data_IF_109125908593
#
_entry.id   IF_109125908593
#
_cell.length_a   1.000
_cell.length_b   1.000
_cell.length_c   1.000
_cell.angle_alpha   90.00
_cell.angle_beta   90.00
_cell.angle_gamma   90.00
#
_symmetry.space_group_name_H-M   'P 1'
#
loop_
_entity.id
_entity.type
_entity.pdbx_description
1 polymer ?
#
# COMPACT_ATOMS: atom_id res chain seq x y z
N UNK A 1 10.78 13.76 -23.02
CA UNK A 1 11.29 15.14 -22.86
C UNK A 1 11.97 15.33 -21.50
N UNK A 2 13.08 16.07 -21.77
CA UNK A 2 13.83 16.55 -20.48
C UNK A 2 13.50 17.83 -20.03
N UNK A 3 13.21 18.15 -19.03
CA UNK A 3 12.73 19.55 -18.52
C UNK A 3 14.30 19.84 -17.44
N UNK A 4 14.38 21.08 -17.83
CA UNK A 4 15.95 22.59 -17.12
C UNK A 4 15.34 22.51 -15.68
N UNK A 5 16.28 22.72 -14.60
CA UNK A 5 16.06 23.08 -13.29
C UNK A 5 14.70 24.31 -13.38
N UNK A 6 15.14 25.51 -14.22
CA UNK A 6 14.28 26.55 -14.48
C UNK A 6 12.79 25.94 -14.73
N UNK A 7 12.56 24.99 -14.70
CA UNK A 7 10.89 24.62 -15.83
C UNK A 7 9.87 24.24 -14.50
N UNK A 8 8.72 24.96 -14.75
CA UNK A 8 7.50 24.67 -14.02
C UNK A 8 6.85 23.08 -14.41
N UNK A 9 6.52 22.59 -13.36
CA UNK A 9 5.93 21.03 -13.66
C UNK A 9 4.30 21.36 -12.80
N UNK A 10 3.33 20.93 -13.47
CA UNK A 10 2.14 20.25 -12.86
C UNK A 10 2.23 19.23 -12.45
N UNK A 11 1.96 19.09 -11.43
CA UNK A 11 1.27 17.36 -10.42
C UNK A 11 0.11 17.57 -10.22
N UNK A 12 -0.24 16.84 -10.93
CA UNK A 12 -2.41 16.45 -10.63
C UNK A 12 -2.33 15.16 -10.14
N UNK A 13 -3.20 15.94 -8.48
CA UNK A 13 -3.22 14.67 -7.66
C UNK A 13 -2.50 14.57 -6.39
N UNK A 14 -2.90 14.99 -5.20
CA UNK A 14 -1.76 14.80 -4.03
C UNK A 14 -1.79 13.84 -3.03
N UNK A 15 -2.26 12.43 -3.71
CA UNK A 15 -1.73 11.64 -3.38
C UNK A 15 -0.40 10.51 -2.97
N UNK A 16 0.48 9.91 -2.38
CA UNK A 16 1.51 9.44 -2.13
C UNK A 16 2.29 9.22 -3.33
N UNK A 17 1.46 9.09 -4.38
CA UNK A 17 2.59 9.32 -5.90
C UNK A 17 2.60 10.97 -6.42
N UNK A 18 1.70 11.24 -6.19
CA UNK A 18 1.60 12.85 -6.94
C UNK A 18 3.12 13.35 -5.78
N UNK A 19 3.06 13.08 -4.83
CA UNK A 19 4.00 13.76 -3.32
C UNK A 19 4.81 13.55 -3.55
N UNK A 20 5.32 12.09 -3.96
CA UNK A 20 6.28 11.78 -3.93
C UNK A 20 7.17 12.32 -5.20
N UNK A 21 6.16 12.28 -6.27
CA UNK A 21 7.08 13.12 -7.49
C UNK A 21 7.19 14.81 -7.55
N UNK A 22 6.38 15.01 -6.70
CA UNK A 22 6.46 16.86 -6.58
C UNK A 22 7.64 16.88 -5.27
N UNK A 23 7.96 15.81 -4.27
CA UNK A 23 9.08 16.61 -3.41
C UNK A 23 10.02 15.94 -4.46
N UNK A 24 10.47 14.66 -5.28
CA UNK A 24 11.88 14.18 -6.04
C UNK A 24 12.08 15.74 -6.69
N UNK A 25 11.28 16.39 -7.56
CA UNK A 25 11.53 17.19 -8.62
C UNK A 25 11.67 18.16 -7.54
N UNK A 26 10.96 18.72 -6.67
CA UNK A 26 11.55 20.34 -5.54
C UNK A 26 13.05 19.64 -5.62
N UNK A 27 13.33 18.94 -4.49
CA UNK A 27 14.30 18.33 -4.21
C UNK A 27 15.69 18.67 -5.78
N UNK A 28 15.44 18.53 -6.85
CA UNK A 28 15.95 18.37 -7.55
C UNK A 28 15.86 20.03 -8.07
N UNK A 29 15.79 21.31 -7.72
CA UNK A 29 15.48 22.37 -8.02
C UNK A 29 14.53 22.38 -8.66
N UNK A 30 13.49 21.99 -9.26
CA UNK A 30 12.30 22.45 -10.07
C UNK A 30 11.32 22.57 -9.09
N UNK A 31 10.84 23.96 -10.14
CA UNK A 31 9.51 24.61 -9.60
C UNK A 31 8.22 23.90 -9.74
N UNK A 32 7.23 23.38 -8.99
CA UNK A 32 6.24 22.34 -8.81
C UNK A 32 5.17 23.01 -8.02
N UNK A 33 3.84 22.95 -9.00
CA UNK A 33 2.86 22.94 -8.33
C UNK A 33 1.52 21.68 -8.25
N UNK A 34 1.40 21.50 -7.06
CA UNK A 34 0.51 20.31 -6.60
C UNK A 34 -0.82 20.56 -6.57
N UNK A 35 -1.96 20.14 -7.27
CA UNK A 35 -2.82 20.18 -7.90
C UNK A 35 -3.78 19.05 -7.05
N UNK A 36 -4.43 19.33 -6.24
CA UNK A 36 -5.21 18.25 -5.50
C UNK A 36 -6.82 18.95 -4.99
N UNK A 37 -7.57 17.88 -5.99
CA UNK A 37 -9.01 18.03 -5.61
C UNK A 37 -9.57 18.59 -4.24
N UNK A 38 -9.33 17.66 -3.50
CA UNK A 38 -9.70 17.56 -1.87
C UNK A 38 -8.79 18.88 -1.45
N UNK A 39 -9.62 19.08 0.12
CA UNK A 39 -8.82 19.98 0.65
C UNK A 39 -7.91 20.03 2.00
N UNK A 40 -7.30 18.49 1.45
CA UNK A 40 -5.87 17.98 1.97
C UNK A 40 -5.24 16.73 1.06
N UNK A 41 -4.26 16.75 1.84
CA UNK A 41 -3.26 15.69 0.57
C UNK A 41 -3.51 14.51 1.57
N UNK A 42 -2.50 13.18 0.37
CA UNK A 42 -2.25 11.88 1.17
C UNK A 42 -3.63 11.17 -0.10
N UNK A 43 -4.66 11.31 -0.67
CA UNK A 43 -5.64 11.03 -1.49
C UNK A 43 -6.02 9.51 -0.82
N UNK A 44 -6.05 8.06 -0.79
CA UNK A 44 -6.41 7.03 -0.24
C UNK A 44 -5.97 6.83 1.03
N UNK A 45 -4.79 7.02 1.49
CA UNK A 45 -4.24 7.44 2.89
C UNK A 45 -4.11 8.69 3.76
N UNK A 46 -5.12 8.72 4.06
CA UNK A 46 -5.42 9.96 4.87
C UNK A 46 -6.28 10.20 5.67
N UNK A 47 -6.56 11.13 6.59
CA UNK A 47 -7.56 11.06 7.91
C UNK A 47 -8.71 12.27 7.38
N UNK A 48 -9.79 12.02 8.23
CA UNK A 48 -11.11 13.28 8.41
C UNK A 48 -11.31 13.46 9.50
N UNK A 49 -12.35 14.50 9.95
CA UNK A 49 -12.52 15.19 11.45
C UNK A 49 -13.88 14.12 11.14
N UNK A 50 -14.01 13.47 11.91
CA UNK A 50 -15.56 12.57 12.26
C UNK A 50 -16.23 13.77 12.71
N UNK A 51 -17.71 13.88 12.18
CA UNK A 51 -18.09 14.98 13.18
C UNK A 51 -18.99 14.33 14.61
N UNK A 52 -19.34 13.50 14.16
CA UNK A 52 -19.66 12.61 15.13
C UNK A 52 -18.93 12.58 16.67
N UNK A 53 -17.87 12.07 16.69
CA UNK A 53 -16.66 12.00 17.78
C UNK A 53 -16.30 13.38 18.09
N UNK A 54 -15.77 14.15 16.90
CA UNK A 54 -15.10 15.33 16.83
C UNK A 54 -13.13 14.82 17.13
N UNK A 55 -13.26 13.54 16.38
CA UNK A 55 -11.77 12.83 16.57
C UNK A 55 -11.45 12.96 14.94
N UNK A 56 -10.14 12.91 14.64
CA UNK A 56 -9.60 12.91 13.97
C UNK A 56 -9.47 11.51 13.44
N UNK A 57 -10.20 10.84 12.42
CA UNK A 57 -10.10 9.47 12.32
C UNK A 57 -9.58 9.47 11.02
N UNK A 58 -8.77 7.96 10.44
CA UNK A 58 -8.06 7.39 9.43
C UNK A 58 -9.25 6.61 8.76
N UNK A 59 -9.35 7.10 7.59
CA UNK A 59 -9.97 6.61 6.36
C UNK A 59 -10.15 4.99 6.56
N UNK A 60 -8.50 4.30 6.71
CA UNK A 60 -8.47 3.34 6.65
C UNK A 60 -7.09 3.27 7.80
N UNK A 61 -6.67 1.88 8.84
CA UNK A 61 -5.56 1.62 8.76
C UNK A 61 -4.71 1.27 7.53
N UNK A 62 -3.48 1.98 7.78
CA UNK A 62 -2.02 2.02 7.04
C UNK A 62 -0.77 1.47 7.48
N UNK A 63 -0.85 0.12 7.30
CA UNK A 63 0.34 -0.56 7.38
C UNK A 63 1.61 -0.40 6.65
N UNK A 64 2.83 0.21 7.02
CA UNK A 64 3.92 0.16 6.50
C UNK A 64 5.41 -1.01 6.62
N UNK A 65 5.65 -1.87 5.63
CA UNK A 65 6.31 -3.09 5.81
C UNK A 65 7.82 -2.78 5.96
N UNK A 66 8.67 -2.85 6.49
CA UNK A 66 10.44 -2.92 6.70
C UNK A 66 10.80 -2.99 4.81
N UNK A 67 10.21 -3.38 4.22
CA UNK A 67 10.59 -3.70 2.43
C UNK A 67 9.90 -2.65 2.00
N UNK A 68 8.96 -1.51 2.32
CA UNK A 68 8.53 -0.28 1.90
C UNK A 68 9.67 0.47 1.57
N UNK A 69 11.04 0.78 0.91
CA UNK A 69 12.00 1.63 0.74
C UNK A 69 11.46 2.67 0.71
N UNK A 70 10.76 2.69 -0.60
CA UNK A 70 10.51 4.29 -1.40
C UNK A 70 9.70 5.04 -0.68
N UNK A 71 8.66 4.32 -0.02
CA UNK A 71 8.02 5.18 0.65
C UNK A 71 8.35 5.14 2.03
N UNK A 72 9.10 4.88 3.05
CA UNK A 72 10.05 5.23 3.88
C UNK A 72 10.63 6.14 3.78
N UNK A 73 11.65 6.39 2.49
CA UNK A 73 12.47 7.27 1.75
C UNK A 73 12.10 8.84 1.80
N UNK A 74 10.49 8.48 1.31
CA UNK A 74 10.02 9.69 1.27
C UNK A 74 9.62 10.38 2.92
N UNK A 75 9.00 9.12 3.74
CA UNK A 75 8.44 9.73 5.09
C UNK A 75 10.14 10.47 5.86
N UNK A 76 11.43 9.91 5.55
CA UNK A 76 12.27 10.33 5.63
C UNK A 76 12.54 12.02 5.06
N UNK A 77 12.05 11.74 3.83
CA UNK A 77 12.13 13.38 3.40
C UNK A 77 11.18 14.48 3.73
N UNK A 78 10.42 13.82 4.12
CA UNK A 78 9.16 14.81 4.80
C UNK A 78 9.69 15.13 6.14
N UNK A 79 10.75 14.79 6.63
CA UNK A 79 11.33 14.40 7.85
C UNK A 79 10.41 14.55 9.07
N UNK A 80 9.27 13.06 9.11
CA UNK A 80 8.06 12.19 9.70
C UNK A 80 8.34 10.86 9.88
N UNK A 81 9.35 10.51 9.24
CA UNK A 81 9.89 9.30 9.56
C UNK A 81 9.89 8.41 11.65
N UNK A 82 9.91 9.33 11.97
CA UNK A 82 9.92 9.12 13.79
C UNK A 82 8.73 8.68 13.78
N UNK A 83 7.52 9.32 13.34
CA UNK A 83 6.41 9.14 13.51
C UNK A 83 5.59 7.85 13.01
N UNK A 84 6.59 6.93 12.92
CA UNK A 84 6.46 5.04 12.72
C UNK A 84 6.87 4.67 14.02
N UNK A 85 5.66 3.66 14.54
CA UNK A 85 5.84 3.09 15.00
C UNK A 85 6.50 1.76 14.97
N UNK A 86 7.22 0.57 15.33
CA UNK A 86 7.85 -0.44 14.08
C UNK A 86 7.49 -1.70 15.45
N UNK A 87 7.36 -2.88 15.21
CA UNK A 87 6.76 -3.98 15.75
C UNK A 87 7.50 -5.08 14.84
N UNK A 88 7.79 -6.18 15.49
CA UNK A 88 8.77 -7.55 15.10
C UNK A 88 7.83 -8.35 15.20
N UNK A 89 6.98 -8.56 15.99
CA UNK A 89 6.03 -9.16 16.19
C UNK A 89 4.92 -9.15 15.87
N UNK A 90 4.10 -10.43 14.89
CA UNK A 90 2.32 -10.86 14.87
C UNK A 90 2.17 -11.49 15.34
N UNK A 91 0.49 -11.30 16.18
CA UNK A 91 -0.09 -11.94 16.66
C UNK A 91 -1.32 -12.26 15.67
N UNK A 92 -1.50 -13.75 16.11
CA UNK A 92 -2.28 -14.68 15.21
C UNK A 92 -3.27 -15.19 16.41
N UNK A 93 -4.57 -14.86 16.19
CA UNK A 93 -5.80 -15.31 17.60
C UNK A 93 -6.63 -16.14 16.36
N UNK A 94 -6.93 -17.20 17.38
CA UNK A 94 -7.94 -18.21 16.90
C UNK A 94 -9.06 -17.83 17.80
N UNK A 95 -10.18 -18.78 17.32
CA UNK A 95 -11.58 -18.28 17.95
C UNK A 95 -11.15 -19.13 19.53
N UNK A 96 -11.81 -19.10 20.14
CA UNK A 96 -11.30 -18.84 22.01
C UNK A 96 -10.01 -18.04 22.68
N UNK A 97 -9.40 -17.04 21.74
CA UNK A 97 -8.64 -16.58 22.34
C UNK A 97 -6.88 -17.43 22.32
N UNK A 98 -7.16 -18.36 21.43
CA UNK A 98 -5.63 -19.27 21.60
C UNK A 98 -4.94 -18.41 20.66
N UNK A 99 -3.78 -17.90 21.09
CA UNK A 99 -2.80 -16.71 20.26
C UNK A 99 -1.74 -17.49 20.29
N UNK A 100 -0.94 -17.25 18.69
CA UNK A 100 0.18 -17.35 18.15
C UNK A 100 1.14 -16.26 18.04
N UNK A 101 2.13 -16.30 18.07
CA UNK A 101 3.66 -14.69 18.06
C UNK A 101 4.26 -15.51 16.84
N UNK A 102 4.07 -14.90 15.48
CA UNK A 102 5.12 -15.09 14.55
C UNK A 102 6.14 -13.45 14.54
N UNK A 103 7.34 -14.08 14.95
CA UNK A 103 8.32 -13.04 14.96
C UNK A 103 9.59 -13.81 14.43
N UNK A 104 10.34 -13.03 14.72
CA UNK A 104 12.12 -13.34 13.77
C UNK A 104 12.76 -13.89 14.75
N UNK A 105 13.39 -15.23 14.75
CA UNK A 105 14.59 -15.64 15.94
C UNK A 105 15.51 -15.14 15.91
N UNK A 106 15.76 -14.48 17.56
CA UNK A 106 16.73 -13.35 18.33
C UNK A 106 17.97 -14.60 18.78
N UNK A 107 17.54 -15.58 19.66
CA UNK A 107 18.80 -16.60 19.83
C UNK A 107 18.47 -17.94 19.15
N UNK A 108 19.35 -18.04 18.65
CA UNK A 108 20.74 -17.90 18.06
C UNK A 108 19.45 -17.15 16.68
N UNK A 109 20.26 -16.04 16.47
CA UNK A 109 19.96 -14.72 15.00
C UNK A 109 19.25 -15.97 13.96
N UNK A 110 18.26 -15.98 13.42
CA UNK A 110 18.08 -16.48 11.73
C UNK A 110 18.50 -15.97 10.64
N UNK A 111 19.13 -15.82 9.48
CA UNK A 111 18.84 -15.27 8.46
C UNK A 111 17.64 -15.13 7.90
N UNK A 112 17.12 -14.02 7.37
CA UNK A 112 16.35 -14.65 6.32
C UNK A 112 16.61 -15.71 4.99
N UNK A 113 15.68 -16.59 4.39
CA UNK A 113 14.17 -16.98 4.87
C UNK A 113 13.70 -17.56 5.53
N UNK A 114 14.93 -18.33 7.24
CA UNK A 114 14.51 -18.88 7.97
C UNK A 114 14.42 -18.13 9.10
N UNK A 115 14.51 -17.05 9.12
CA UNK A 115 14.35 -16.03 10.45
C UNK A 115 12.84 -16.45 11.48
N UNK A 116 11.88 -16.62 10.42
CA UNK A 116 10.44 -17.17 10.94
C UNK A 116 10.31 -18.64 11.68
N UNK A 117 10.99 -19.75 11.04
CA UNK A 117 11.11 -20.41 10.92
C UNK A 117 10.52 -21.64 12.26
N UNK A 118 11.17 -20.95 13.41
CA UNK A 118 10.99 -21.30 15.14
C UNK A 118 9.53 -20.90 15.44
N UNK A 119 9.50 -19.64 14.80
CA UNK A 119 7.85 -18.97 15.15
C UNK A 119 6.55 -20.05 14.84
N UNK A 120 6.79 -20.19 13.37
CA UNK A 120 6.19 -21.14 12.44
C UNK A 120 6.18 -22.62 13.11
N UNK A 121 7.00 -23.12 13.46
CA UNK A 121 6.84 -24.68 14.61
C UNK A 121 6.19 -24.80 15.87
N UNK A 122 5.96 -23.37 16.25
CA UNK A 122 5.31 -23.65 17.51
C UNK A 122 3.94 -22.46 17.14
N UNK A 123 3.55 -22.30 15.62
CA UNK A 123 2.61 -21.45 15.49
C UNK A 123 1.09 -22.89 15.70
N UNK A 124 0.34 -22.11 16.63
CA UNK A 124 -1.16 -22.88 17.45
C UNK A 124 -1.99 -22.95 16.32
N UNK A 125 -2.19 -22.52 15.08
CA UNK A 125 -3.31 -22.51 14.23
C UNK A 125 -3.05 -23.28 13.10
N UNK A 126 -1.65 -23.81 13.07
CA UNK A 126 -1.22 -24.61 11.48
C UNK A 126 -0.56 -26.48 12.64
N UNK A 127 -1.11 -26.77 11.96
CA UNK A 127 -0.35 -28.49 12.05
C UNK A 127 1.66 -28.52 12.02
N UNK A 128 2.19 -29.12 12.28
CA UNK A 128 3.43 -29.59 11.71
C UNK A 128 3.40 -29.75 10.67
N UNK A 129 3.01 -30.67 10.20
CA UNK A 129 2.52 -30.80 8.07
C UNK A 129 2.51 -29.57 7.86
N UNK A 130 1.29 -29.02 7.87
CA UNK A 130 1.14 -27.35 7.50
C UNK A 130 2.36 -27.20 6.97
N UNK A 131 3.52 -26.34 8.05
CA UNK A 131 4.54 -25.47 9.05
C UNK A 131 5.66 -25.76 8.29
N UNK A 132 5.95 -27.43 7.68
CA UNK A 132 6.27 -27.54 6.58
C UNK A 132 6.07 -27.53 5.28
N UNK A 133 4.84 -28.00 4.93
CA UNK A 133 4.35 -27.46 3.54
C UNK A 133 4.78 -25.89 3.08
N UNK A 134 4.16 -24.86 3.78
CA UNK A 134 4.29 -24.30 3.74
C UNK A 134 6.01 -23.33 4.00
N UNK A 135 6.55 -23.80 4.14
CA UNK A 135 7.88 -23.88 4.40
C UNK A 135 8.88 -24.32 2.77
N UNK A 136 8.61 -25.78 2.60
CA UNK A 136 9.02 -25.68 1.28
C UNK A 136 8.36 -24.99 -0.11
N UNK A 137 6.83 -24.71 0.21
CA UNK A 137 6.47 -23.43 -0.91
C UNK A 137 7.10 -22.47 -0.91
N UNK A 138 7.62 -21.93 0.22
CA UNK A 138 7.99 -20.47 0.66
C UNK A 138 9.67 -20.89 -0.10
N UNK A 139 10.13 -21.53 0.18
CA UNK A 139 11.90 -22.03 -0.33
C UNK A 139 11.67 -22.47 -2.58
N UNK A 140 10.73 -22.88 -2.84
CA UNK A 140 10.29 -23.07 -3.76
C UNK A 140 9.96 -21.11 -4.64
N UNK A 141 9.21 -20.72 -4.08
CA UNK A 141 9.21 -18.83 -3.74
C UNK A 141 10.26 -18.60 -4.65
N UNK A 142 11.72 -18.81 -4.09
CA UNK A 142 12.85 -18.20 -4.14
C UNK A 142 13.33 -18.37 -5.14
N UNK A 143 12.93 -19.72 -5.89
CA UNK A 143 13.85 -19.67 -7.31
C UNK A 143 12.75 -19.52 -8.71
N UNK A 144 11.79 -19.10 -8.37
CA UNK A 144 10.21 -18.77 -9.34
C UNK A 144 10.56 -17.31 -9.82
N UNK A 145 10.51 -17.17 -11.45
CA UNK A 145 10.64 -15.73 -11.68
C UNK A 145 9.10 -14.89 -12.06
N UNK A 146 8.97 -14.49 -10.88
CA UNK A 146 7.08 -13.71 -11.06
C UNK A 146 6.69 -13.43 -11.87
N UNK A 147 7.95 -12.86 -12.98
CA UNK A 147 6.87 -12.25 -14.31
C UNK A 147 6.48 -13.20 -15.28
N UNK A 148 6.97 -14.72 -15.33
CA UNK A 148 6.17 -15.77 -15.47
C UNK A 148 5.01 -16.50 -15.50
N UNK A 149 4.63 -15.47 -13.96
CA UNK A 149 3.48 -16.26 -13.38
C UNK A 149 2.17 -15.41 -13.10
N UNK A 150 2.27 -14.57 -14.53
CA UNK A 150 1.01 -13.68 -14.82
C UNK A 150 -0.57 -13.99 -14.97
N UNK A 151 -0.71 -15.38 -15.36
CA UNK A 151 -1.63 -16.15 -15.98
C UNK A 151 -2.35 -16.84 -15.01
N UNK A 152 -1.95 -17.34 -13.78
CA UNK A 152 -2.85 -18.04 -13.37
C UNK A 152 -2.92 -17.26 -11.39
N UNK A 153 -4.18 -18.13 -10.78
CA UNK A 153 -4.46 -17.55 -9.36
C UNK A 153 -2.96 -18.41 -8.58
N UNK A 154 -2.75 -17.24 -7.36
CA UNK A 154 -2.06 -17.98 -6.55
C UNK A 154 -2.81 -19.24 -5.61
N UNK A 155 -4.06 -19.17 -5.64
CA UNK A 155 -4.30 -20.50 -4.94
C UNK A 155 -3.89 -21.97 -5.78
N UNK A 156 -4.23 -21.79 -7.35
CA UNK A 156 -3.33 -22.59 -8.12
C UNK A 156 -2.11 -22.61 -7.99
N UNK A 157 -1.35 -21.85 -7.96
CA UNK A 157 0.14 -22.07 -7.56
C UNK A 157 0.23 -22.42 -6.25
N UNK A 158 -0.26 -22.63 -5.26
CA UNK A 158 -0.25 -22.77 -4.14
C UNK A 158 -1.02 -24.59 -3.75
N UNK A 159 -1.73 -25.02 -4.35
CA UNK A 159 -2.27 -26.20 -4.24
C UNK A 159 -0.99 -26.93 -5.09
N UNK A 160 -0.79 -26.66 -6.40
CA UNK A 160 0.39 -27.14 -7.04
C UNK A 160 1.42 -27.24 -6.27
N UNK A 161 1.70 -26.72 -4.89
CA UNK A 161 2.68 -26.90 -4.64
C UNK A 161 2.58 -27.68 -2.75
N UNK A 162 0.91 -28.25 -2.93
CA UNK A 162 1.40 -29.36 -1.90
C UNK A 162 0.61 -28.50 -1.10
N UNK A 163 -0.05 -27.03 -0.89
CA UNK A 163 -0.59 -26.63 0.43
C UNK A 163 -2.25 -27.27 0.45
N UNK A 164 -2.54 -27.32 1.72
CA UNK A 164 -3.60 -27.72 1.89
C UNK A 164 -4.96 -26.53 1.65
N UNK A 165 -6.54 -26.40 1.95
CA UNK A 165 -7.37 -25.59 2.05
C UNK A 165 -7.09 -25.13 3.56
N UNK A 166 -6.76 -25.66 4.02
CA UNK A 166 -6.92 -25.53 5.69
C UNK A 166 -5.63 -24.31 5.89
N UNK A 167 -4.54 -25.06 5.43
CA UNK A 167 -3.30 -23.63 5.52
C UNK A 167 -3.71 -23.20 4.14
N UNK A 168 -4.34 -22.47 3.14
CA UNK A 168 -4.70 -21.62 2.56
C UNK A 168 -5.36 -20.92 3.06
N UNK A 169 -6.61 -20.65 3.85
CA UNK A 169 -7.62 -20.46 4.74
C UNK A 169 -6.74 -19.38 6.19
N UNK A 170 -5.58 -20.49 6.84
CA UNK A 170 -5.28 -20.51 8.12
C UNK A 170 -3.97 -19.10 8.13
N UNK A 171 -3.58 -19.46 6.88
CA UNK A 171 -2.18 -18.46 6.87
C UNK A 171 -1.99 -18.06 5.66
N UNK A 172 -2.17 -18.35 4.34
CA UNK A 172 -2.33 -17.63 2.87
C UNK A 172 -2.73 -16.35 2.89
N UNK A 173 -4.31 -16.77 3.23
CA UNK A 173 -5.41 -16.27 2.46
C UNK A 173 -5.46 -14.58 3.53
N UNK A 174 -4.99 -14.70 5.05
CA UNK A 174 -4.82 -13.50 5.32
C UNK A 174 -3.86 -12.65 5.18
N UNK A 175 -3.01 -12.95 4.94
CA UNK A 175 -1.31 -12.40 4.19
C UNK A 175 -1.56 -12.27 3.41
N UNK A 176 -2.18 -12.70 2.24
CA UNK A 176 -2.72 -12.09 0.78
C UNK A 176 -3.50 -11.21 1.07
N UNK A 177 -4.64 -11.24 1.30
CA UNK A 177 -5.89 -10.30 1.32
C UNK A 177 -5.52 -9.08 1.74
N UNK A 178 -4.55 -9.01 2.93
CA UNK A 178 -4.04 -8.21 3.78
C UNK A 178 -3.19 -7.03 3.04
N UNK A 179 -2.49 -7.93 2.50
CA UNK A 179 -1.30 -7.05 1.27
C UNK A 179 -1.51 -6.92 0.11
N UNK A 180 -2.80 -7.32 -0.68
CA UNK A 180 -3.64 -7.32 -2.30
C UNK A 180 -4.50 -7.05 -2.26
N UNK A 181 -5.22 -6.83 -0.87
CA UNK A 181 -7.05 -6.81 -1.48
C UNK A 181 -7.43 -7.82 -2.10
N UNK A 182 -7.06 -8.80 -2.10
CA UNK A 182 -7.58 -9.56 -3.07
C UNK A 182 -7.76 -11.41 -2.22
N UNK A 183 -8.55 -12.32 -2.85
CA UNK A 183 -8.98 -13.55 -2.11
C UNK A 183 -7.52 -14.38 -3.09
N UNK A 184 -6.48 -15.52 -2.52
CA UNK A 184 -5.94 -16.32 -2.85
C UNK A 184 -6.58 -16.91 -4.31
N UNK A 185 -7.72 -17.33 -4.44
CA UNK A 185 -8.56 -17.50 -5.96
C UNK A 185 -8.51 -17.00 -6.58
N UNK A 186 -8.37 -15.05 -6.40
CA UNK A 186 -8.74 -13.80 -7.59
C UNK A 186 -7.32 -13.14 -7.96
N UNK A 187 -6.36 -13.56 -6.98
CA UNK A 187 -5.44 -12.48 -7.20
C UNK A 187 -4.40 -13.75 -8.08
N UNK A 188 -3.90 -12.45 -8.95
CA UNK A 188 -2.32 -13.20 -9.54
C UNK A 188 -1.18 -13.54 -8.65
N UNK A 189 -0.89 -14.73 -8.74
CA UNK A 189 0.94 -15.74 -8.70
C UNK A 189 1.61 -14.60 -8.78
N UNK A 190 1.92 -14.09 -9.46
CA UNK A 190 3.25 -13.06 -9.67
C UNK A 190 2.87 -12.27 -8.67
N UNK A 191 2.17 -11.49 -8.40
CA UNK A 191 1.59 -10.27 -7.17
C UNK A 191 1.32 -11.05 -5.70
N UNK A 192 1.13 -12.36 -5.90
CA UNK A 192 1.29 -12.91 -4.57
C UNK A 192 2.63 -13.18 -3.76
N UNK A 193 3.19 -13.43 -5.16
CA UNK A 193 4.78 -14.18 -4.94
C UNK A 193 5.74 -13.15 -4.82
N UNK A 194 5.50 -11.77 -5.35
CA UNK A 194 6.29 -10.55 -4.93
C UNK A 194 5.39 -10.07 -3.11
N UNK A 195 4.55 -10.74 -2.73
CA UNK A 195 4.90 -10.21 -1.33
C UNK A 195 5.48 -11.10 -0.23
N UNK A 196 5.57 -12.34 -1.15
CA UNK A 196 6.76 -13.03 -0.22
C UNK A 196 7.84 -13.19 -0.24
N UNK A 197 8.26 -12.95 -1.64
CA UNK A 197 9.50 -12.37 -1.77
C UNK A 197 10.31 -11.17 -1.42
N UNK A 198 10.18 -10.44 -1.56
CA UNK A 198 10.14 -9.17 -0.95
C UNK A 198 9.50 -8.98 0.59
N UNK A 199 8.48 -9.24 0.92
CA UNK A 199 8.42 -8.82 1.99
C UNK A 199 8.34 -9.93 3.49
N UNK A 200 8.74 -11.31 3.40
CA UNK A 200 9.08 -11.91 3.94
C UNK A 200 10.60 -12.80 3.63
N UNK A 201 10.91 -13.44 2.15
CA UNK A 201 11.84 -14.12 2.49
C UNK A 201 13.39 -13.53 1.98
N UNK A 202 13.24 -11.61 1.30
CA UNK A 202 15.00 -11.59 1.01
C UNK A 202 15.61 -10.89 2.13
N UNK A 203 14.83 -10.14 3.12
CA UNK A 203 15.59 -9.49 4.50
C UNK A 203 14.83 -10.11 6.00
N UNK A 204 15.86 -10.04 6.77
CA UNK A 204 14.73 -10.18 8.37
C UNK A 204 14.10 -9.36 8.67
N UNK A 205 14.52 -7.72 8.41
CA UNK A 205 13.57 -7.02 8.26
C UNK A 205 12.09 -6.30 7.74
N UNK A 206 12.48 -7.28 6.67
CA UNK A 206 11.36 -6.73 5.32
C UNK A 206 9.47 -6.69 6.07
N UNK A 207 9.21 -7.75 6.87
CA UNK A 207 8.03 -8.19 7.32
C UNK A 207 8.03 -7.11 8.92
N UNK A 208 8.76 -6.66 9.33
CA UNK A 208 8.61 -5.66 10.55
C UNK A 208 7.14 -4.27 10.22
N UNK A 209 6.37 -4.22 11.33
CA UNK A 209 5.57 -3.98 10.50
C UNK A 209 5.46 -2.80 11.36
N UNK A 210 5.45 -0.95 10.41
CA UNK A 210 5.00 0.05 10.52
C UNK A 210 3.72 0.47 10.97
N UNK A 211 3.44 1.12 12.27
CA UNK A 211 2.42 2.02 12.19
C UNK A 211 2.45 3.30 12.62
N UNK A 212 1.96 4.00 11.78
CA UNK A 212 1.75 5.85 12.37
C UNK A 212 0.90 5.85 13.54
N UNK A 213 1.85 6.93 14.52
CA UNK A 213 1.97 7.39 15.78
C UNK A 213 0.72 8.53 15.73
N UNK A 214 0.55 9.40 14.78
CA UNK A 214 -0.45 10.42 14.28
C UNK A 214 -1.25 9.90 13.19
N UNK A 215 -2.60 10.21 12.70
CA UNK A 215 -3.31 10.44 11.85
C UNK A 215 -2.84 11.09 10.51
N UNK A 216 -2.65 9.89 9.59
CA UNK A 216 -2.18 9.53 8.40
C UNK A 216 -2.12 11.39 7.61
N UNK A 217 -3.13 12.26 7.41
CA UNK A 217 -2.75 13.31 7.00
C UNK A 217 -1.79 14.08 7.70
N UNK A 218 -1.39 14.27 8.88
CA UNK A 218 -0.56 14.53 9.50
C UNK A 218 1.28 14.61 8.94
N UNK A 219 1.30 13.40 7.99
CA UNK A 219 2.45 13.03 7.79
C UNK A 219 2.62 13.94 6.18
N UNK A 220 1.69 14.54 6.02
CA UNK A 220 1.79 15.45 4.74
C UNK A 220 1.63 16.71 4.68
N UNK A 221 2.33 17.35 5.71
CA UNK A 221 1.83 18.84 6.24
C UNK A 221 3.07 19.59 5.62
N UNK A 222 4.38 18.83 5.84
CA UNK A 222 5.57 19.10 5.03
C UNK A 222 6.14 19.49 3.68
N UNK A 223 5.02 18.99 3.02
CA UNK A 223 4.70 19.06 1.59
C UNK A 223 4.98 20.44 0.96
N UNK A 224 3.76 21.06 1.60
CA UNK A 224 3.52 22.64 0.93
C UNK A 224 4.80 23.29 1.66
N UNK A 225 5.32 23.43 2.34
CA UNK A 225 6.55 24.17 3.03
C UNK A 225 7.81 24.01 2.02
N UNK A 226 8.01 22.60 1.53
CA UNK A 226 8.95 22.09 1.13
C UNK A 226 8.77 22.59 -0.41
N UNK A 227 7.53 22.65 -1.10
CA UNK A 227 7.44 23.00 -2.36
C UNK A 227 7.86 24.53 -2.74
N UNK A 228 7.62 25.17 -1.52
CA UNK A 228 7.56 27.02 -1.58
C UNK A 228 9.38 27.12 -1.53
N UNK A 229 10.13 26.19 -1.19
CA UNK A 229 11.72 26.92 -1.35
C UNK A 229 12.27 26.96 -2.74
N UNK A 230 11.27 26.22 -4.03
CA UNK A 230 11.48 25.88 -5.14
C UNK A 230 11.21 26.91 -5.80
N UNK A 231 10.13 27.92 -5.25
CA UNK A 231 9.20 28.75 -5.75
C UNK A 231 7.82 27.91 -6.12
N UNK A 232 7.73 26.57 -5.69
CA UNK A 232 5.99 25.53 -6.25
C UNK A 232 4.90 25.93 -5.34
N UNK A 233 4.18 25.72 -4.92
CA UNK A 233 2.75 25.84 -4.46
C UNK A 233 1.93 24.14 -4.38
N UNK A 234 1.20 24.36 -3.22
CA UNK A 234 -0.18 22.88 -3.10
C UNK A 234 -1.40 23.96 -3.26
N UNK A 235 -1.99 23.32 -4.02
CA UNK A 235 -3.52 24.01 -4.12
C UNK A 235 -4.18 22.94 -4.23
N UNK A 236 -4.89 22.93 -3.11
CA UNK A 236 -6.26 22.51 -2.37
C UNK A 236 -7.29 22.62 -3.17
N UNK A 237 -8.41 21.99 -3.02
CA UNK A 237 -9.68 22.07 -3.76
C UNK A 237 -9.81 22.59 -4.89
N UNK A 238 -8.84 22.22 -5.93
CA UNK A 238 -8.56 22.18 -7.50
C UNK A 238 -8.82 21.10 -7.78
N UNK A 239 -10.44 21.30 -8.31
CA UNK A 239 -10.86 20.04 -8.85
C UNK A 239 -10.64 19.80 -10.54
N UNK A 240 -10.01 18.81 -10.98
CA UNK A 240 -9.81 18.86 -11.84
C UNK A 240 -10.82 18.41 -13.37
N UNK A 241 -10.63 18.79 -14.55
CA UNK A 241 -11.93 18.61 -15.72
C UNK A 241 -10.98 18.13 -16.58
N UNK A 242 -9.41 18.26 -17.00
CA UNK A 242 -8.90 18.18 -18.32
C UNK A 242 -7.17 18.30 -17.84
N UNK A 243 -6.44 17.35 -18.67
CA UNK A 243 -5.14 17.15 -18.57
C UNK A 243 -4.57 16.99 -19.70
N UNK A 244 -3.37 18.08 -20.42
CA UNK A 244 -2.82 17.92 -21.59
C UNK A 244 -1.50 17.92 -20.84
N UNK A 245 -0.67 18.03 -21.89
CA UNK A 245 1.14 17.60 -21.77
C UNK A 245 1.37 18.82 -21.24
N UNK A 246 0.94 20.10 -21.60
CA UNK A 246 1.27 21.81 -21.09
C UNK A 246 0.62 22.17 -20.44
N UNK A 247 -0.67 21.47 -20.13
CA UNK A 247 -2.09 22.31 -19.53
C UNK A 247 -2.71 21.84 -18.61
N UNK A 248 -3.52 22.19 -17.82
CA UNK A 248 -4.82 21.50 -16.60
C UNK A 248 -5.31 22.62 -16.54
N UNK A 249 -6.76 21.89 -16.98
CA UNK A 249 -8.23 22.97 -16.59
C UNK A 249 -9.01 22.65 -15.60
N UNK A 250 -9.02 23.21 -14.79
CA UNK A 250 -10.35 22.86 -13.35
C UNK A 250 -11.91 23.26 -13.88
N UNK A 251 -12.30 22.92 -13.36
CA UNK A 251 -13.72 22.43 -13.21
C UNK A 251 -14.61 23.95 -12.88
N UNK A 252 -13.74 24.65 -12.19
CA UNK A 252 -14.26 26.06 -12.10
C UNK A 252 -13.70 27.22 -13.15
N UNK A 253 -12.86 26.74 -13.90
CA UNK A 253 -12.48 27.32 -15.39
C UNK A 253 -11.24 27.89 -14.93
N UNK A 254 -10.51 27.91 -13.61
CA UNK A 254 -9.07 27.71 -14.16
C UNK A 254 -8.23 26.79 -14.58
N UNK A 255 -7.61 27.33 -15.20
CA UNK A 255 -6.74 27.01 -16.47
C UNK A 255 -4.77 27.16 -15.95
N UNK A 256 -4.05 26.13 -15.61
CA UNK A 256 -2.76 26.39 -15.54
C UNK A 256 -2.04 25.78 -16.21
N UNK A 257 -0.91 26.52 -17.18
CA UNK A 257 0.65 25.92 -17.82
C UNK A 257 1.58 26.33 -17.10
N UNK A 258 2.38 24.85 -18.24
CA UNK A 258 3.91 24.45 -17.33
C UNK A 258 4.53 23.55 -18.30
N UNK A 259 5.53 23.41 -18.12
CA UNK A 259 6.58 22.92 -19.07
C UNK A 259 6.42 21.58 -19.67
N UNK A 260 5.52 20.69 -18.37
CA UNK A 260 5.28 19.53 -18.20
C UNK A 260 4.32 19.00 -17.39
N UNK A 261 3.42 18.27 -17.37
CA UNK A 261 2.21 17.57 -16.71
C UNK A 261 2.71 16.09 -16.07
N UNK A 262 2.42 16.00 -14.89
CA UNK A 262 2.69 14.83 -14.14
C UNK A 262 0.91 14.44 -13.60
N UNK A 263 -0.03 13.55 -14.02
CA UNK A 263 -1.09 12.91 -13.82
C UNK A 263 -0.94 11.85 -13.29
N UNK A 264 -1.19 12.21 -11.76
CA UNK A 264 -0.97 11.43 -10.09
C UNK A 264 -2.16 10.83 -9.74
N UNK A 265 -3.04 10.83 -10.69
CA UNK A 265 -4.77 10.53 -10.19
C UNK A 265 -4.45 8.71 -10.19
N UNK A 266 -5.99 8.54 -9.99
CA UNK A 266 -6.06 6.94 -9.84
C UNK A 266 -6.90 6.67 -11.02
N UNK A 267 -6.70 5.60 -11.54
CA UNK A 267 -6.68 4.80 -12.50
C UNK A 267 -8.01 5.34 -13.27
N UNK A 268 -9.13 4.94 -12.22
CA UNK A 268 -10.45 5.53 -12.99
C UNK A 268 -10.82 7.02 -13.47
N UNK A 269 -9.85 7.71 -12.76
CA UNK A 269 -9.79 9.18 -12.90
C UNK A 269 -9.16 9.22 -14.25
N UNK A 270 -7.63 8.95 -14.41
CA UNK A 270 -7.36 9.33 -15.68
C UNK A 270 -7.97 9.14 -16.96
N UNK A 271 -9.04 8.10 -16.88
CA UNK A 271 -9.66 7.94 -18.09
C UNK A 271 -10.22 8.77 -18.30
N UNK A 272 -11.06 9.52 -17.26
CA UNK A 272 -11.98 10.72 -17.63
C UNK A 272 -11.38 12.45 -17.58
N UNK A 273 -9.77 12.54 -17.35
CA UNK A 273 -9.35 13.83 -17.19
C UNK A 273 -8.46 13.86 -18.88
N UNK A 274 -8.22 12.94 -19.45
CA UNK A 274 -7.65 12.59 -20.29
C UNK A 274 -8.97 12.48 -21.80
N UNK A 275 -8.70 13.41 -22.79
CA UNK A 275 -9.38 13.82 -23.91
C UNK A 275 -9.30 12.46 -24.64
N UNK A 276 -10.29 12.13 -25.97
CA UNK A 276 -10.39 11.03 -26.39
C UNK A 276 -9.30 11.18 -27.33
N UNK A 277 -8.91 12.35 -28.17
CA UNK A 277 -7.74 12.02 -28.93
C UNK A 277 -6.56 11.18 -28.95
N UNK A 278 -6.29 12.11 -27.72
CA UNK A 278 -4.81 11.50 -26.20
C UNK A 278 -5.23 10.14 -26.82
N UNK A 279 -6.07 9.63 -25.88
CA UNK A 279 -6.75 8.65 -25.23
C UNK A 279 -6.24 7.13 -26.77
N UNK A 280 -6.87 7.62 -28.09
CA UNK A 280 -7.02 6.76 -29.01
C UNK A 280 -5.43 7.00 -29.52
N UNK A 281 -4.37 7.72 -29.56
CA UNK A 281 -2.91 7.72 -30.21
C UNK A 281 -1.99 7.89 -28.99
N UNK A 282 -2.01 7.51 -27.90
CA UNK A 282 -1.07 6.96 -26.68
C UNK A 282 -1.99 5.70 -26.21
N UNK A 283 -1.06 4.59 -26.66
CA UNK A 283 -1.42 3.10 -26.39
C UNK A 283 -1.19 2.61 -24.82
N UNK A 284 -0.51 3.36 -23.79
CA UNK A 284 -0.76 3.58 -22.65
C UNK A 284 -2.14 3.43 -21.77
N UNK A 285 -3.17 4.23 -22.53
CA UNK A 285 -4.31 4.54 -22.02
C UNK A 285 -5.21 3.49 -22.44
N UNK A 286 -5.05 2.49 -23.45
CA UNK A 286 -5.61 1.68 -23.94
C UNK A 286 -5.76 0.59 -22.65
N UNK A 287 -6.48 0.26 -22.47
CA UNK A 287 -7.02 -1.10 -21.34
C UNK A 287 -6.64 -0.72 -19.67
N UNK A 288 -7.21 0.95 -19.99
CA UNK A 288 -7.19 1.48 -18.20
C UNK A 288 -8.65 1.69 -17.63
N UNK A 289 -9.40 1.15 -18.64
CA UNK A 289 -10.80 0.87 -17.83
C UNK A 289 -10.94 -0.58 -17.74
N UNK A 290 -10.24 -1.75 -18.03
CA UNK A 290 -10.22 -2.93 -17.18
C UNK A 290 -9.79 -3.33 -16.35
N UNK A 291 -9.33 -2.19 -15.77
CA UNK A 291 -8.97 -1.90 -14.11
C UNK A 291 -9.92 -2.27 -13.11
N UNK A 292 -10.61 -3.38 -12.68
CA UNK A 292 -11.17 -3.46 -11.67
C UNK A 292 -10.52 -3.27 -10.00
N UNK A 293 -11.45 -2.76 -9.04
CA UNK A 293 -11.00 -2.56 -7.59
C UNK A 293 -11.48 -3.16 -6.90
N UNK A 294 -11.25 -3.09 -5.79
CA UNK A 294 -11.39 -3.79 -4.45
C UNK A 294 -11.52 -3.15 -3.32
N UNK A 295 -12.80 -3.38 -2.56
CA UNK A 295 -13.00 -2.86 -1.55
C UNK A 295 -12.16 -3.08 -0.21
N UNK A 296 -12.10 -1.62 0.42
CA UNK A 296 -11.94 -1.85 1.76
C UNK A 296 -12.42 -1.12 2.97
N UNK A 297 -12.70 -1.95 4.51
CA UNK A 297 -13.47 -1.36 4.90
C UNK A 297 -12.85 -1.07 6.30
N UNK A 298 -13.09 0.04 6.70
CA UNK A 298 -12.33 0.36 8.16
C UNK A 298 -13.52 0.46 9.11
N UNK A 299 -13.17 0.18 10.35
CA UNK A 299 -14.12 0.34 10.97
C UNK A 299 -13.68 0.82 12.58
N UNK A 300 -14.03 1.78 13.18
CA UNK A 300 -13.37 2.18 14.35
C UNK A 300 -14.65 2.01 15.73
N UNK A 301 -13.88 1.52 16.25
CA UNK A 301 -14.85 0.75 17.52
C UNK A 301 -14.32 1.39 18.85
N UNK A 302 -15.48 2.00 19.87
CA UNK A 302 -14.96 2.43 21.30
C UNK A 302 -16.03 1.49 22.20
N UNK A 303 -15.19 0.85 23.00
CA UNK A 303 -15.67 0.23 24.04
C UNK A 303 -15.85 1.05 25.46
N UNK A 304 -16.65 0.87 26.52
CA UNK A 304 -16.49 0.89 28.03
C UNK A 304 -15.35 0.72 28.94
N UNK A 305 -14.57 -0.18 27.83
CA UNK A 305 -13.38 -0.62 28.47
C UNK A 305 -12.20 -1.45 27.62
N UNK A 306 -11.16 -0.81 27.99
CA UNK A 306 -10.00 -2.15 26.95
C UNK A 306 -10.42 -3.67 26.81
N UNK A 307 -10.54 -3.48 25.10
CA UNK A 307 -10.91 -4.73 24.43
C UNK A 307 -9.41 -5.44 24.25
N UNK A 308 -8.24 -4.93 24.02
CA UNK A 308 -7.18 -4.93 23.19
C UNK A 308 -6.08 -4.38 24.20
N UNK A 309 -5.60 -4.29 25.47
CA UNK A 309 -4.88 -3.66 26.30
C UNK A 309 -3.54 -3.96 26.28
N UNK A 310 -2.96 -5.32 26.24
CA UNK A 310 -1.60 -5.85 26.13
C UNK A 310 -1.34 -6.22 24.79
N UNK A 311 -2.04 -6.05 23.26
CA UNK A 311 -1.86 -6.04 22.05
C UNK A 311 -1.58 -4.90 20.89
N UNK A 312 -0.79 -4.29 20.18
CA UNK A 312 -1.06 -3.55 19.80
C UNK A 312 -1.32 -3.73 18.60
N UNK A 313 -1.49 -5.05 17.91
CA UNK A 313 -2.31 -5.46 16.37
C UNK A 313 -2.55 -7.11 16.95
N UNK A 314 -3.48 -7.26 15.99
CA UNK A 314 -3.80 -9.01 15.88
C UNK A 314 -4.24 -9.38 14.37
N UNK A 315 -3.76 -10.32 14.09
CA UNK A 315 -4.59 -11.10 12.86
C UNK A 315 -5.68 -11.90 13.75
N UNK A 316 -6.66 -12.05 13.13
CA UNK A 316 -8.19 -12.40 12.99
C UNK A 316 -8.03 -14.25 12.41
N UNK A 317 -7.57 -15.23 13.00
CA UNK A 317 -7.71 -16.70 12.41
C UNK A 317 -9.05 -17.06 11.45
N UNK A 318 -9.60 -17.06 10.19
CA UNK A 318 -10.89 -17.50 9.90
C UNK A 318 -11.88 -16.40 10.03
N UNK A 319 -11.84 -15.28 10.38
CA UNK A 319 -13.01 -14.58 10.19
C UNK A 319 -13.28 -13.77 9.26
N UNK A 320 -14.05 -13.21 9.43
CA UNK A 320 -14.31 -11.71 8.38
C UNK A 320 -13.30 -10.14 8.42
N UNK A 321 -13.17 -10.26 9.56
CA UNK A 321 -12.22 -9.25 10.33
C UNK A 321 -10.67 -9.78 10.12
N UNK A 322 -9.64 -9.72 9.26
CA UNK A 322 -8.75 -9.95 8.64
C UNK A 322 -7.45 -9.31 10.18
N UNK A 323 -7.93 -7.80 10.42
CA UNK A 323 -6.47 -6.95 11.74
C UNK A 323 -7.32 -6.25 12.34
N UNK A 324 -7.31 -6.06 13.33
CA UNK A 324 -7.17 -5.16 14.39
C UNK A 324 -6.00 -4.45 15.08
N UNK A 325 -6.34 -3.37 14.99
CA UNK A 325 -4.79 -2.33 16.32
C UNK A 325 -5.94 -1.55 16.81
N UNK A 326 -4.95 -1.59 17.56
CA UNK A 326 -4.99 -0.86 18.96
C UNK A 326 -4.93 0.78 18.76
N UNK A 327 -5.67 1.32 18.72
CA UNK A 327 -5.88 3.23 19.11
C UNK A 327 -5.67 3.85 19.93
N UNK A 328 -5.98 3.17 21.16
CA UNK A 328 -6.07 4.19 23.22
C UNK A 328 -4.88 3.45 23.81
N UNK A 329 -4.27 4.15 24.69
CA UNK A 329 -3.32 3.41 25.22
C UNK A 329 -4.23 2.28 26.63
N UNK A 330 -5.39 2.63 26.93
CA UNK A 330 -6.32 1.63 27.20
C UNK A 330 -6.80 0.72 26.85
N UNK A 331 -6.42 0.37 25.70
CA UNK A 331 -6.86 -0.83 24.48
C UNK A 331 -8.76 -0.36 24.34
N UNK A 332 -9.32 0.36 24.65
CA UNK A 332 -10.52 0.79 24.55
C UNK A 332 -11.36 1.02 23.32
N UNK A 333 -10.10 1.78 22.74
CA UNK A 333 -10.26 2.34 21.30
C UNK A 333 -9.87 1.32 19.97
N UNK A 334 -10.15 0.76 19.28
CA UNK A 334 -9.40 -0.37 18.38
C UNK A 334 -9.97 0.20 16.75
N UNK A 335 -9.37 -0.58 15.77
CA UNK A 335 -9.34 0.40 14.28
C UNK A 335 -9.26 -1.30 13.91
N UNK A 336 -10.82 -1.86 13.16
CA UNK A 336 -10.62 -2.95 12.71
C UNK A 336 -10.79 -3.12 10.98
N UNK A 337 -10.08 -3.88 10.13
CA UNK A 337 -9.50 -3.24 8.89
C UNK A 337 -10.60 -4.81 8.33
N UNK A 338 -11.18 -4.85 7.40
CA UNK A 338 -11.54 -5.98 6.40
C UNK A 338 -11.22 -5.69 5.22
N UNK A 339 -10.48 -6.27 4.27
CA UNK A 339 -9.94 -6.41 3.11
C UNK A 339 -10.42 -7.13 2.24
N UNK A 340 -11.15 -7.19 0.82
CA UNK A 340 -11.67 -7.63 0.01
C UNK A 340 -13.38 -7.63 0.32
N UNK A 341 -13.70 -6.46 1.03
CA UNK A 341 -14.87 -6.47 1.60
C UNK A 341 -16.01 -6.11 0.82
N UNK A 342 -16.28 -6.71 -0.30
CA UNK A 342 -17.35 -6.65 -1.02
C UNK A 342 -18.89 -7.34 -0.56
N UNK A 343 -18.61 -8.30 -0.02
CA UNK A 343 -19.52 -8.52 0.76
C UNK A 343 -20.32 -7.55 1.86
N UNK A 344 -19.39 -6.59 2.61
CA UNK A 344 -19.53 -6.13 3.35
C UNK A 344 -21.02 -4.98 3.29
N UNK A 345 -20.29 -4.18 1.52
CA UNK A 345 -20.75 -2.88 0.91
C UNK A 345 -22.34 -2.58 1.70
N UNK A 346 -22.98 -3.30 1.04
CA UNK A 346 -24.43 -3.20 1.16
C UNK A 346 -24.99 -3.30 3.16
N UNK A 347 -23.94 -3.64 3.84
CA UNK A 347 -24.70 -3.70 5.32
C UNK A 347 -24.42 -1.95 5.88
N UNK A 348 -25.75 -1.40 7.08
CA UNK A 348 -25.73 -0.49 7.41
C UNK A 348 -24.89 -0.63 8.70
N UNK A 349 -23.91 0.42 9.01
CA UNK A 349 -23.08 0.56 9.77
C UNK A 349 -23.43 0.08 11.08
N UNK A 350 -24.67 -0.38 11.54
CA UNK A 350 -25.02 -0.95 12.68
C UNK A 350 -24.62 -2.61 12.75
N UNK A 351 -25.14 -3.03 11.39
CA UNK A 351 -24.54 -4.23 11.06
C UNK A 351 -23.52 -4.75 10.74
N UNK A 352 -22.48 -3.85 10.34
CA UNK A 352 -21.31 -4.05 10.32
C UNK A 352 -20.69 -4.14 11.58
N UNK A 353 -20.82 -3.26 13.04
CA UNK A 353 -20.24 -2.97 13.83
C UNK A 353 -20.76 -4.21 14.97
N UNK A 354 -22.14 -4.80 14.56
CA UNK A 354 -22.75 -5.97 15.50
C UNK A 354 -21.91 -7.19 14.47
N UNK A 355 -21.18 -7.57 13.59
CA UNK A 355 -20.71 -8.12 12.74
C UNK A 355 -19.01 -8.61 13.26
N UNK A 356 -18.46 -6.99 13.34
CA UNK A 356 -17.16 -7.10 14.28
C UNK A 356 -16.98 -7.31 15.58
N UNK A 357 -18.06 -6.78 16.31
CA UNK A 357 -18.09 -7.32 17.44
C UNK A 357 -18.18 -8.68 17.66
N UNK A 358 -19.15 -9.25 17.07
CA UNK A 358 -18.86 -10.71 16.83
C UNK A 358 -17.56 -11.81 16.96
N UNK A 359 -16.74 -10.69 15.81
CA UNK A 359 -15.73 -11.78 15.46
C UNK A 359 -14.38 -11.41 17.20
N UNK A 360 -14.98 -10.04 17.39
CA UNK A 360 -13.93 -9.73 18.27
C UNK A 360 -14.16 -10.57 19.64
N UNK A 361 -15.56 -11.03 19.91
CA UNK A 361 -16.09 -11.75 20.99
C UNK A 361 -15.35 -13.21 20.61
N UNK A 362 -15.35 -13.49 19.37
CA UNK A 362 -14.97 -14.80 19.60
C UNK A 362 -13.31 -14.99 19.69
N UNK A 363 -12.99 -13.73 19.23
CA UNK A 363 -11.01 -14.01 18.96
C UNK A 363 -10.38 -13.41 20.79
N UNK A 364 -11.16 -12.60 21.20
CA UNK A 364 -11.00 -11.81 22.36
C UNK A 364 -11.48 -11.56 23.53
N UNK A 365 -11.30 -12.97 24.13
CA UNK A 365 -12.52 -13.40 25.23
C UNK A 365 -12.36 -11.88 26.58
N UNK A 366 -11.86 -11.10 26.70
CA UNK A 366 -11.74 -9.80 27.45
C UNK A 366 -12.87 -8.88 26.71
N UNK A 367 -13.08 -8.80 25.30
CA UNK A 367 -14.04 -8.35 25.04
C UNK A 367 -15.78 -8.63 25.03
N UNK A 368 -16.23 -9.96 26.00
CA UNK A 368 -17.17 -10.33 25.78
C UNK A 368 -17.57 -9.54 26.78
N UNK A 369 -17.01 -9.22 28.46
CA UNK A 369 -17.81 -7.92 29.25
C UNK A 369 -17.42 -6.39 29.02
N UNK A 370 -17.18 -6.33 27.48
CA UNK A 370 -16.82 -4.66 27.29
C UNK A 370 -18.22 -4.35 26.52
N UNK A 371 -18.36 -3.40 26.73
CA UNK A 371 -19.63 -2.71 25.80
C UNK A 371 -19.21 -1.78 24.36
N UNK A 372 -19.88 -2.05 23.55
CA UNK A 372 -19.71 -1.34 22.33
C UNK A 372 -20.05 -0.17 22.39
N UNK A 373 -19.66 0.86 22.46
CA UNK A 373 -20.64 2.55 22.51
C UNK A 373 -20.72 3.39 21.39
N UNK A 374 -19.52 3.15 20.46
CA UNK A 374 -19.93 3.26 18.97
C UNK A 374 -19.26 2.79 17.82
N UNK A 375 -19.61 2.47 16.93
CA UNK A 375 -18.60 2.14 15.63
C UNK A 375 -19.04 2.83 14.49
N UNK A 376 -18.09 3.34 14.03
CA UNK A 376 -17.73 4.37 12.92
C UNK A 376 -17.45 3.30 11.63
N UNK A 377 -17.99 3.27 10.38
CA UNK A 377 -17.73 2.69 9.33
C UNK A 377 -17.49 3.34 7.97
N UNK A 378 -15.96 3.18 7.59
CA UNK A 378 -15.76 3.55 6.34
C UNK A 378 -15.52 3.02 5.22
N UNK A 379 -16.37 2.95 4.36
CA UNK A 379 -16.28 2.01 2.78
C UNK A 379 -16.03 2.64 2.20
N UNK A 380 -14.24 2.18 1.72
CA UNK A 380 -13.71 2.91 0.34
C UNK A 380 -13.53 1.59 -0.86
N UNK A 381 -14.98 2.04 -1.39
CA UNK A 381 -14.79 1.28 -2.45
C UNK A 381 -13.97 1.17 -3.45
N UNK A 382 -13.37 1.89 -3.97
CA UNK A 382 -12.18 1.66 -4.89
C UNK A 382 -10.85 1.72 -4.14
N UNK A 383 -10.61 1.01 -3.44
CA UNK A 383 -9.41 1.63 -2.29
C UNK A 383 -8.34 0.81 -3.04
N UNK A 384 -7.72 -0.47 -3.65
CA UNK A 384 -7.47 -0.46 -4.36
C UNK A 384 -7.26 -1.42 -5.98
N UNK A 385 -6.71 -1.28 -7.15
CA UNK A 385 -7.08 -2.24 -8.14
C UNK A 385 -6.65 -3.23 -7.59
N UNK A 386 -7.48 -4.41 -8.09
CA UNK A 386 -7.70 -5.56 -8.07
C UNK A 386 -6.59 -6.65 -8.50
N UNK A 387 -5.26 -7.16 -8.45
CA UNK A 387 -4.26 -7.66 -9.22
C UNK A 387 -4.50 -8.92 -9.89
N UNK A 388 -5.61 -9.36 -10.37
CA UNK A 388 -5.97 -10.19 -11.59
C UNK A 388 -5.17 -11.01 -12.38
N UNK A 389 -4.95 -11.94 -12.73
CA UNK A 389 -4.48 -12.42 -13.84
C UNK A 389 -4.31 -12.06 -15.00
N UNK A 390 -3.17 -11.77 -15.58
CA UNK A 390 -2.88 -10.65 -16.84
C UNK A 390 -3.10 -9.45 -16.77
N UNK A 391 -3.25 -8.75 -15.65
CA UNK A 391 -3.87 -7.45 -15.44
C UNK A 391 -2.08 -6.50 -15.37
N UNK A 392 -0.84 -7.43 -15.13
CA UNK A 392 0.17 -6.45 -14.77
C UNK A 392 0.52 -6.44 -16.59
N UNK A 393 0.42 -6.70 -17.68
CA UNK A 393 0.42 -6.42 -18.99
C UNK A 393 0.07 -4.83 -19.60
N UNK A 394 -0.96 -4.79 -18.63
CA UNK A 394 -1.79 -3.55 -19.15
C UNK A 394 -1.16 -2.35 -18.37
N UNK A 395 -0.42 -2.14 -17.17
CA UNK A 395 -0.29 -1.27 -16.47
C UNK A 395 1.27 -0.14 -17.11
N UNK A 396 0.68 1.20 -17.46
CA UNK A 396 1.59 1.87 -18.36
C UNK A 396 2.80 2.13 -17.65
N UNK A 397 3.63 2.47 -18.56
CA UNK A 397 5.02 3.13 -18.03
C UNK A 397 5.00 4.35 -17.85
N UNK A 398 5.39 5.51 -17.04
CA UNK A 398 5.63 6.99 -16.94
C UNK A 398 5.13 7.52 -17.80
N UNK A 399 6.47 7.09 -19.29
CA UNK A 399 5.87 7.82 -20.23
C UNK A 399 5.84 7.48 -21.17
N UNK A 400 5.33 8.25 -22.14
CA UNK A 400 4.65 7.46 -24.05
C UNK A 400 4.55 9.07 -24.39
N UNK A 401 3.98 8.97 -26.00
CA UNK A 401 3.82 9.41 -27.27
C UNK A 401 2.94 10.56 -26.71
N UNK A 402 1.88 10.98 -25.73
CA UNK A 402 1.57 12.14 -25.18
C UNK A 402 1.81 13.40 -24.75
N UNK A 403 3.21 12.67 -24.26
CA UNK A 403 3.68 14.13 -23.47
C UNK A 403 3.40 13.51 -21.73
N UNK A 404 2.46 13.33 -21.77
CA UNK A 404 1.99 13.48 -20.52
C UNK A 404 2.17 12.64 -19.55
N UNK A 405 3.41 12.65 -18.46
CA UNK A 405 3.78 11.58 -17.60
C UNK A 405 2.46 10.88 -16.29
N UNK A 406 2.59 9.95 -16.69
CA UNK A 406 1.57 8.89 -15.67
C UNK A 406 2.31 8.82 -14.30
N UNK A 407 2.04 8.84 -12.90
CA UNK A 407 2.30 8.00 -11.88
C UNK A 407 1.02 7.76 -11.20
N UNK A 408 1.24 6.26 -9.83
CA UNK A 408 0.21 5.95 -9.47
C UNK A 408 0.39 4.56 -9.11
N UNK A 409 -0.10 3.88 -7.73
CA UNK A 409 0.26 2.57 -8.03
C UNK A 409 -0.51 1.59 -9.34
N UNK A 410 -1.46 1.93 -10.25
CA UNK A 410 -1.72 1.29 -11.36
C UNK A 410 -0.62 1.06 -12.15
N UNK A 411 1.12 2.29 -12.79
CA UNK A 411 2.31 2.14 -13.54
C UNK A 411 2.34 0.85 -13.29
N UNK A 412 3.50 0.56 -14.25
CA UNK A 412 4.03 -0.97 -14.20
C UNK A 412 5.48 -0.36 -13.34
N UNK A 413 5.10 -0.67 -11.70
CA UNK A 413 6.00 -0.64 -11.32
C UNK A 413 6.73 -1.97 -10.63
N UNK A 414 6.16 -2.82 -10.43
CA UNK A 414 6.32 -3.96 -10.44
C UNK A 414 5.50 -4.58 -9.01
N UNK A 415 5.38 -3.78 -7.92
CA UNK A 415 4.99 -3.76 -6.97
C UNK A 415 2.90 -3.69 -7.28
N UNK A 416 2.11 -4.41 -6.13
CA UNK A 416 0.70 -4.36 -5.84
C UNK A 416 0.55 -2.64 -5.70
N UNK A 417 -0.94 -2.44 -5.11
CA UNK A 417 -1.39 -1.67 -4.95
C UNK A 417 -1.32 -0.77 -3.73
N UNK A 418 0.01 -0.58 -3.82
CA UNK A 418 0.31 -0.44 -2.15
C UNK A 418 0.73 1.30 -2.14
N UNK A 419 0.80 1.85 -0.96
CA UNK A 419 1.69 2.99 -0.88
C UNK A 419 2.93 3.17 -1.22
N UNK A 420 4.01 1.85 -1.13
CA UNK A 420 5.20 1.53 -1.69
C UNK A 420 5.01 1.92 -3.22
N UNK A 421 4.41 0.91 -4.26
CA UNK A 421 3.77 0.93 -5.58
C UNK A 421 4.03 2.39 -5.89
N UNK A 422 3.18 3.25 -5.07
CA UNK A 422 2.70 4.41 -5.12
C UNK A 422 3.51 5.82 -5.26
N UNK A 423 4.46 5.52 -4.11
CA UNK A 423 5.78 6.24 -3.75
C UNK A 423 6.70 6.18 -5.06
N UNK A 424 7.29 4.58 -5.26
CA UNK A 424 8.07 4.21 -6.36
C UNK A 424 7.73 4.93 -8.09
N UNK A 425 6.17 4.96 -7.91
CA UNK A 425 5.56 5.63 -9.35
C UNK A 425 6.04 6.97 -9.60
N UNK A 426 5.81 7.89 -7.99
CA UNK A 426 6.36 9.05 -8.02
C UNK A 426 7.49 8.90 -8.47
N UNK A 427 8.80 8.56 -7.75
CA UNK A 427 9.89 8.34 -8.36
C UNK A 427 10.43 8.62 -9.97
N UNK A 428 9.63 7.45 -10.33
CA UNK A 428 10.19 6.76 -11.38
C UNK A 428 9.12 7.96 -12.51
N UNK A 429 8.31 8.85 -12.41
CA UNK A 429 7.86 10.03 -12.86
C UNK A 429 8.62 11.37 -12.92
N UNK A 430 9.22 11.38 -12.06
CA UNK A 430 10.10 12.59 -11.45
C UNK A 430 11.72 12.03 -11.80
N UNK A 431 12.35 11.08 -12.06
CA UNK A 431 13.42 10.35 -12.69
C UNK A 431 13.24 10.51 -14.06
N UNK A 432 11.63 10.50 -14.99
CA UNK A 432 11.58 10.52 -16.32
C UNK A 432 12.19 12.15 -17.23
N UNK A 433 11.37 12.63 -16.06
CA UNK A 433 11.58 14.24 -16.23
C UNK A 433 12.85 14.97 -16.24
N UNK A 434 13.71 14.20 -15.35
CA UNK A 434 15.36 14.55 -15.15
C UNK A 434 16.34 14.18 -15.41
N UNK A 435 16.28 12.75 -16.25
CA UNK A 435 17.38 11.94 -16.91
C UNK A 435 17.03 12.35 -18.42
N UNK A 436 16.29 12.88 -18.94
CA UNK A 436 16.39 13.48 -19.88
C UNK A 436 17.14 14.65 -20.12
N UNK A 437 17.29 15.26 -19.29
CA UNK A 437 17.96 16.71 -19.25
C UNK A 437 19.13 17.17 -20.27
N UNK A 438 20.63 16.36 -20.11
CA UNK A 438 21.67 16.43 -20.39
C UNK A 438 22.41 15.31 -21.15
N UNK A 439 22.52 14.92 -22.58
CA UNK A 439 23.35 13.93 -22.70
C UNK A 439 24.87 13.57 -22.22
N UNK A 440 25.59 14.60 -21.20
CA UNK A 440 26.41 15.12 -21.34
C UNK A 440 27.09 14.82 -19.52
N UNK A 441 26.08 14.95 -18.40
CA UNK A 441 25.93 15.05 -17.05
C UNK A 441 24.63 13.74 -17.11
N UNK A 442 25.48 12.64 -16.41
CA UNK A 442 24.73 11.97 -15.35
C UNK A 442 24.73 12.76 -14.28
N UNK A 443 23.86 13.73 -13.84
CA UNK A 443 24.02 13.85 -12.10
C UNK A 443 23.70 12.56 -11.32
N UNK A 444 24.97 13.05 -11.00
CA UNK A 444 25.57 11.91 -9.61
C UNK A 444 24.75 13.08 -8.31
N UNK A 445 23.37 12.49 -9.03
CA UNK A 445 22.70 13.11 -7.83
C UNK A 445 21.87 11.71 -6.96
N UNK A 446 22.41 11.30 -5.70
CA UNK A 446 22.31 10.28 -5.71
C UNK A 446 20.76 10.05 -5.22
N UNK A 447 20.49 9.27 -5.71
CA UNK A 447 18.93 8.69 -5.16
C UNK A 447 17.91 9.82 -5.99
N UNK A 448 17.74 10.26 -7.13
CA UNK A 448 16.37 10.69 -7.95
C UNK A 448 15.35 9.67 -7.98
N UNK A 449 15.82 8.47 -8.43
CA UNK A 449 14.79 6.99 -8.84
C UNK A 449 14.87 6.63 -8.11
N UNK A 450 13.64 5.48 -8.58
CA UNK A 450 13.09 4.48 -7.55
C UNK A 450 14.67 3.80 -6.59
N UNK A 451 14.41 3.58 -5.45
CA UNK A 451 15.29 2.66 -4.41
C UNK A 451 15.17 1.85 -4.37
N UNK A 452 16.85 0.87 -4.70
CA UNK A 452 16.29 -0.35 -4.20
C UNK A 452 15.59 -0.85 -3.29
N UNK A 453 15.24 -2.31 -3.84
CA UNK A 453 14.42 -2.87 -1.73
C UNK A 453 15.99 -3.21 -1.19
N UNK A 454 15.31 -3.63 0.21
CA UNK A 454 16.33 -4.52 1.16
C UNK A 454 17.37 -5.49 0.89
N UNK A 455 18.35 -5.14 0.76
CA UNK A 455 19.81 -5.87 0.72
C UNK A 455 19.53 -7.79 0.66
N UNK A 456 19.62 -8.43 -0.33
CA UNK A 456 18.75 -10.15 0.09
C UNK A 456 19.86 -10.54 0.78
N UNK A 457 19.62 -11.01 1.93
CA UNK A 457 20.27 -12.08 2.41
C UNK A 457 21.27 -12.87 1.71
N UNK A 458 22.36 -13.28 2.24
CA UNK A 458 23.39 -14.36 1.97
C UNK A 458 22.68 -15.30 1.50
N UNK A 459 21.43 -16.04 2.70
CA UNK A 459 21.31 -17.78 2.22
C UNK A 459 20.31 -16.99 1.27
N UNK A 460 19.60 -16.70 1.02
CA UNK A 460 17.96 -15.97 0.03
C UNK A 460 18.27 -16.10 -0.84
N UNK A 461 19.90 -15.79 -1.13
CA UNK A 461 20.44 -14.89 -2.79
C UNK A 461 21.25 -16.53 -3.11
N UNK A 462 21.66 -17.41 -1.35
CA UNK A 462 22.29 -18.75 -2.30
C UNK A 462 21.36 -19.78 -2.63
N UNK A 463 20.15 -19.74 -2.11
CA UNK A 463 19.04 -20.83 -1.92
C UNK A 463 18.38 -20.48 -3.56
N UNK A 464 19.06 -19.11 -4.21
CA UNK A 464 18.25 -18.93 -5.46
C UNK A 464 17.01 -17.86 -5.66
N UNK A 465 17.23 -16.52 -4.40
CA UNK A 465 16.32 -15.71 -4.68
C UNK A 465 17.13 -14.38 -5.44
N UNK A 466 16.06 -14.23 -6.55
CA UNK A 466 16.86 -12.93 -7.39
C UNK A 466 16.21 -11.64 -7.48
N UNK A 467 15.74 -10.90 -6.59
CA UNK A 467 14.98 -9.98 -6.50
C UNK A 467 14.69 -8.73 -8.06
N UNK A 468 13.76 -9.00 -8.93
CA UNK A 468 13.68 -8.26 -9.93
C UNK A 468 13.30 -6.92 -9.51
N UNK A 469 14.41 -5.88 -10.09
CA UNK A 469 14.38 -5.01 -9.52
C UNK A 469 13.15 -3.95 -10.32
#
# INVERSE_FOLDING_TARGET
MAISRSAHVLVVGGGIAGIACAVRLSEAGVRVTLLETRKKLGGRATSFDDVRSGETLDNCQHVVLGCCTNYLDLLERLGVADQIRWTREQYWIEEGGRTSVVKPATLPPMPAPLHFSWSFLRAKFLTLSEASAIGRCCIAMLRVDRRRETDRTFATFLRQHGQSDRAIRRFWEPVIVSACNLSCDRVAASSAIHVFQEGFLANARAADVGVSKVPLVRLYERVAPLLARTGGAVELGAGIANVNARSVRATDGRAWHADAVVCATPVERVVRLIDDETRRTDPRFAGLDRFTHSPILGVHLRFDRGVMSDLPHCVLVERGVQWLFRKSDDGSSVHAVISAADAWLDLSEGEIGDRVTRDLHACLPASRSAQLISARAVKEKLATFAPTPGLDALRPNPTGPSGIVLAGDYTATGWPATMEGAARSGYAAAASLLNHSTPDRVIDSPGVGVLPGLAVSPLARALGLRILG
#
